data_IF_446965659658
#
_entry.id   IF_446965659658
#
_cell.length_a   1.000
_cell.length_b   1.000
_cell.length_c   1.000
_cell.angle_alpha   90.00
_cell.angle_beta   90.00
_cell.angle_gamma   90.00
#
_symmetry.space_group_name_H-M   'P 1'
#
loop_
_entity.id
_entity.type
_entity.pdbx_description
1 polymer ?
#
# COMPACT_ATOMS: atom_id res chain seq x y z
N UNK A 1 -63.52 47.39 -5.08
CA UNK A 1 -63.78 46.27 -3.52
C UNK A 1 -63.25 45.39 -2.92
N UNK A 2 -62.29 45.31 -2.37
CA UNK A 2 -62.23 44.92 -1.31
C UNK A 2 -62.68 43.65 -0.70
N UNK A 3 -61.69 43.11 0.09
CA UNK A 3 -61.31 42.36 1.48
C UNK A 3 -60.32 40.79 1.16
N UNK A 4 -59.28 41.17 1.67
CA UNK A 4 -59.09 40.81 3.23
C UNK A 4 -58.93 39.28 3.42
N UNK A 5 -58.14 38.73 3.85
CA UNK A 5 -57.42 37.86 4.56
C UNK A 5 -56.46 37.32 4.13
N UNK A 6 -55.16 37.21 4.68
CA UNK A 6 -55.25 37.21 5.79
C UNK A 6 -55.19 35.59 6.44
N UNK A 7 -54.24 34.94 6.95
CA UNK A 7 -54.77 33.83 7.36
C UNK A 7 -53.09 32.94 7.03
N UNK A 8 -51.92 33.34 7.43
CA UNK A 8 -51.72 32.53 8.56
C UNK A 8 -50.75 31.31 8.54
N UNK A 9 -49.87 31.28 8.92
CA UNK A 9 -48.68 30.70 8.95
C UNK A 9 -47.54 29.88 10.06
N UNK A 10 -47.74 28.83 10.19
CA UNK A 10 -47.75 28.27 11.72
C UNK A 10 -46.17 28.32 12.14
N UNK A 11 -45.66 28.60 12.97
CA UNK A 11 -44.34 28.54 13.33
C UNK A 11 -43.51 27.29 13.59
N UNK A 12 -43.70 26.04 12.75
CA UNK A 12 -42.63 25.03 12.93
C UNK A 12 -41.19 24.86 13.21
N UNK A 13 -40.71 25.20 14.64
CA UNK A 13 -39.26 25.43 15.05
C UNK A 13 -38.73 24.08 14.34
N UNK A 14 -37.37 24.13 14.14
CA UNK A 14 -36.85 22.82 13.36
C UNK A 14 -36.40 21.38 14.47
N UNK A 15 -37.01 20.42 13.92
CA UNK A 15 -36.18 19.46 14.45
C UNK A 15 -34.51 19.52 13.63
N UNK A 16 -34.00 19.70 15.00
CA UNK A 16 -32.27 19.90 14.63
C UNK A 16 -32.33 18.19 14.56
N UNK A 17 -31.92 17.12 13.69
CA UNK A 17 -31.34 16.07 13.72
C UNK A 17 -29.94 15.96 14.56
N UNK A 18 -30.08 15.76 15.91
CA UNK A 18 -29.07 15.20 16.18
C UNK A 18 -28.01 14.07 15.80
N UNK A 19 -27.37 13.75 14.98
CA UNK A 19 -26.35 12.93 14.11
C UNK A 19 -25.58 12.68 15.86
N UNK A 20 -25.84 11.56 16.14
CA UNK A 20 -25.59 11.00 16.96
C UNK A 20 -23.84 9.87 16.57
N UNK A 21 -22.75 10.40 16.72
CA UNK A 21 -21.68 9.80 16.28
C UNK A 21 -21.52 8.45 16.75
N UNK A 22 -21.68 7.57 15.74
CA UNK A 22 -21.58 6.06 15.63
C UNK A 22 -20.00 5.86 15.82
N UNK A 23 -19.63 4.99 17.05
CA UNK A 23 -18.51 4.83 17.16
C UNK A 23 -17.85 3.92 15.62
N UNK A 24 -16.98 4.51 15.36
CA UNK A 24 -16.28 4.17 13.97
C UNK A 24 -16.16 2.62 14.28
N UNK A 25 -16.06 1.28 13.56
CA UNK A 25 -15.53 0.46 13.51
C UNK A 25 -13.96 0.33 14.37
N UNK A 26 -13.99 -0.43 15.28
CA UNK A 26 -12.68 -0.78 15.87
C UNK A 26 -11.57 -1.25 14.97
N UNK A 27 -10.50 -0.99 14.36
CA UNK A 27 -9.90 -1.38 13.43
C UNK A 27 -8.80 -2.82 14.34
N UNK A 28 -10.14 -3.93 13.80
CA UNK A 28 -9.39 -5.15 14.37
C UNK A 28 -7.90 -5.47 13.92
N UNK A 29 -7.32 -6.53 14.31
CA UNK A 29 -6.14 -6.25 13.86
C UNK A 29 -6.20 -7.01 12.23
N UNK A 30 -5.65 -6.27 11.38
CA UNK A 30 -5.85 -7.23 10.09
C UNK A 30 -4.54 -7.34 9.74
N UNK A 31 -4.52 -9.01 9.34
CA UNK A 31 -3.04 -9.35 8.91
C UNK A 31 -2.75 -8.48 7.82
N UNK A 32 -1.97 -8.11 7.57
CA UNK A 32 -1.02 -7.10 6.41
C UNK A 32 -1.64 -7.96 4.95
N UNK A 33 -2.16 -7.29 3.76
CA UNK A 33 -2.70 -8.74 2.76
C UNK A 33 -1.47 -8.55 1.98
N UNK A 34 -1.81 -9.82 1.96
CA UNK A 34 -0.62 -10.87 0.88
C UNK A 34 -0.76 -10.45 -0.41
N UNK A 35 0.21 -10.44 -0.91
CA UNK A 35 -0.07 -9.96 -2.45
C UNK A 35 1.42 -10.42 -3.31
N UNK A 36 1.32 -10.39 -4.34
CA UNK A 36 2.50 -11.68 -5.41
C UNK A 36 3.33 -10.06 -6.01
N UNK A 37 4.18 -10.46 -6.22
CA UNK A 37 5.33 -9.74 -7.11
C UNK A 37 5.07 -9.94 -8.29
N UNK A 38 5.60 -8.82 -8.80
CA UNK A 38 5.52 -8.28 -10.23
C UNK A 38 6.98 -8.87 -11.07
N UNK A 39 8.03 -8.89 -10.41
CA UNK A 39 9.25 -9.22 -10.45
C UNK A 39 9.62 -11.04 -10.59
N UNK A 40 8.63 -11.62 -9.27
CA UNK A 40 9.53 -13.22 -8.94
C UNK A 40 8.39 -14.25 -8.89
N UNK A 41 6.74 -13.62 -9.15
CA UNK A 41 5.87 -14.40 -8.87
C UNK A 41 5.62 -14.54 -7.86
N UNK A 42 6.12 -14.56 -6.64
CA UNK A 42 6.33 -15.24 -5.38
C UNK A 42 5.22 -14.15 -4.49
N UNK A 43 4.63 -14.69 -3.60
CA UNK A 43 3.81 -14.01 -2.16
C UNK A 43 4.54 -13.62 -1.11
N UNK A 44 3.81 -12.42 -1.09
CA UNK A 44 4.65 -11.81 0.61
C UNK A 44 3.61 -10.92 1.11
N UNK A 45 3.82 -10.82 2.29
CA UNK A 45 2.57 -8.98 2.92
C UNK A 45 3.32 -8.54 2.20
N UNK A 46 2.35 -7.34 1.97
CA UNK A 46 2.51 -6.39 1.26
C UNK A 46 2.96 -5.50 2.16
N UNK A 47 3.56 -5.00 2.97
CA UNK A 47 5.08 -4.44 3.64
C UNK A 47 6.31 -5.09 3.63
N UNK A 48 6.73 -6.12 2.71
CA UNK A 48 7.57 -6.91 2.60
C UNK A 48 8.03 -6.33 0.98
N UNK A 49 6.53 -5.49 0.33
CA UNK A 49 6.54 -5.32 -0.79
C UNK A 49 6.72 -3.84 -1.39
N UNK A 50 7.32 -3.50 -2.12
CA UNK A 50 7.36 -2.15 -2.68
C UNK A 50 6.44 -1.62 -3.70
N UNK A 51 5.18 -0.84 -3.14
CA UNK A 51 4.29 -0.84 -4.27
C UNK A 51 4.87 0.38 -4.79
N UNK A 52 4.53 0.42 -6.38
CA UNK A 52 4.77 0.93 -7.75
C UNK A 52 3.58 1.72 -8.25
N UNK A 53 3.70 2.49 -8.86
CA UNK A 53 3.00 3.22 -9.56
C UNK A 53 3.40 3.97 -10.50
N UNK A 54 2.03 4.13 -11.62
CA UNK A 54 2.33 5.36 -12.57
C UNK A 54 2.19 6.53 -12.44
N UNK A 55 2.92 7.66 -12.31
CA UNK A 55 2.87 8.87 -12.20
C UNK A 55 3.09 9.44 -13.91
N UNK A 56 2.46 9.77 -14.58
CA UNK A 56 2.90 10.96 -15.87
C UNK A 56 3.30 10.36 -16.99
N UNK A 57 3.25 8.74 -16.41
CA UNK A 57 3.89 7.66 -17.81
C UNK A 57 5.15 7.09 -17.43
N UNK A 58 5.97 8.06 -15.99
CA UNK A 58 6.90 7.04 -15.20
C UNK A 58 6.36 6.48 -13.90
N UNK A 59 7.37 5.30 -13.65
CA UNK A 59 7.09 4.32 -12.90
C UNK A 59 7.84 4.86 -11.65
N UNK A 60 6.90 5.30 -10.66
CA UNK A 60 7.44 5.88 -9.11
C UNK A 60 7.01 4.88 -8.37
N UNK A 61 7.99 4.76 -7.11
CA UNK A 61 7.91 4.34 -5.48
C UNK A 61 7.21 4.98 -4.77
N UNK A 62 6.44 4.36 -4.51
CA UNK A 62 5.09 4.51 -3.20
C UNK A 62 5.25 3.16 -2.14
N UNK A 63 6.07 4.07 -1.15
CA UNK A 63 6.59 3.24 -0.28
C UNK A 63 5.67 3.56 1.25
N UNK A 64 5.06 4.86 1.36
CA UNK A 64 4.15 5.77 1.96
C UNK A 64 2.76 4.76 1.10
N UNK A 65 2.59 4.40 0.63
CA UNK A 65 1.04 4.27 -0.27
C UNK A 65 0.11 5.03 -0.58
N UNK A 66 0.31 6.20 -0.82
CA UNK A 66 -0.55 7.95 -1.03
C UNK A 66 -0.80 7.93 -2.53
N UNK A 67 -0.20 7.33 -2.96
CA UNK A 67 -0.75 7.64 -4.71
C UNK A 67 -1.95 7.24 -5.10
N UNK A 68 -3.07 7.70 -5.50
CA UNK A 68 -4.29 6.73 -5.75
C UNK A 68 -4.14 6.27 -7.56
N UNK A 69 -5.25 5.20 -7.28
CA UNK A 69 -4.89 4.44 -8.95
C UNK A 69 -3.94 2.93 -8.52
N UNK A 70 -4.09 2.77 -9.82
CA UNK A 70 -3.47 1.08 -9.65
C UNK A 70 -2.16 1.42 -9.70
N UNK A 71 -1.87 0.13 -8.25
CA UNK A 71 -0.22 0.23 -8.02
C UNK A 71 -0.15 -1.41 -8.49
N UNK A 72 1.30 -1.56 -8.77
CA UNK A 72 2.15 -2.80 -8.58
C UNK A 72 2.72 -3.28 -7.47
N UNK A 73 3.25 -4.25 -7.00
CA UNK A 73 3.95 -5.10 -6.08
C UNK A 73 5.07 -5.49 -6.69
N UNK A 74 6.00 -5.08 -5.48
CA UNK A 74 7.90 -5.93 -6.37
C UNK A 74 8.42 -5.45 -4.88
N UNK A 75 9.02 -6.70 -4.71
CA UNK A 75 10.07 -7.17 -3.67
C UNK A 75 10.95 -5.78 -3.55
N UNK A 76 11.78 -4.84 -2.49
CA UNK A 76 12.80 -3.92 -2.77
C UNK A 76 14.30 -4.60 -3.34
N UNK A 77 14.04 -4.92 -4.44
CA UNK A 77 15.37 -6.35 -4.78
C UNK A 77 15.80 -5.49 -6.04
N UNK A 78 16.56 -5.17 -6.69
CA UNK A 78 17.12 -5.06 -8.22
C UNK A 78 16.39 -6.38 -9.12
N UNK A 79 16.87 -7.45 -8.50
CA UNK A 79 16.72 -8.59 -9.64
C UNK A 79 15.48 -8.91 -9.87
N UNK A 80 14.27 -8.70 -8.86
CA UNK A 80 12.86 -8.00 -9.19
C UNK A 80 12.48 -7.25 -10.28
N UNK A 81 13.11 -5.94 -10.02
CA UNK A 81 13.01 -5.07 -10.78
C UNK A 81 13.47 -6.26 -12.50
N UNK A 82 14.88 -6.07 -12.41
CA UNK A 82 15.29 -6.57 -13.85
C UNK A 82 13.75 -8.18 -14.42
N UNK A 83 14.00 -8.58 -13.54
CA UNK A 83 13.03 -9.73 -14.17
C UNK A 83 11.31 -9.02 -14.43
N UNK A 84 11.19 -8.11 -13.83
CA UNK A 84 10.10 -7.28 -13.97
C UNK A 84 9.93 -6.74 -15.16
N UNK A 85 10.64 -6.33 -15.65
CA UNK A 85 11.35 -4.90 -16.81
C UNK A 85 11.45 -6.03 -18.36
N UNK A 86 12.59 -7.00 -18.11
CA UNK A 86 12.45 -8.44 -19.13
C UNK A 86 11.05 -8.33 -19.96
N UNK A 87 10.03 -8.87 -19.46
CA UNK A 87 9.05 -9.77 -19.41
C UNK A 87 7.84 -8.46 -19.47
N UNK A 88 8.23 -7.29 -19.36
CA UNK A 88 6.65 -6.42 -19.63
C UNK A 88 5.52 -6.25 -19.01
N UNK A 89 6.16 -6.51 -17.49
CA UNK A 89 5.12 -6.89 -16.36
C UNK A 89 4.78 -5.52 -15.82
N UNK A 90 5.05 -4.47 -15.64
CA UNK A 90 4.51 -3.01 -15.27
C UNK A 90 3.70 -2.52 -16.30
N UNK A 91 3.78 -2.64 -17.63
CA UNK A 91 2.50 -1.97 -18.22
C UNK A 91 1.09 -3.07 -18.20
N UNK A 92 1.63 -3.97 -18.17
CA UNK A 92 0.27 -5.68 -18.16
C UNK A 92 -0.24 -5.25 -16.82
N UNK A 93 0.36 -5.29 -15.46
CA UNK A 93 -0.39 -5.22 -13.96
C UNK A 93 -0.81 -3.61 -13.81
N UNK A 94 -0.48 -2.49 -14.41
CA UNK A 94 -0.53 -1.29 -14.41
C UNK A 94 -1.40 -0.88 -15.53
N UNK A 95 -2.02 -1.49 -16.84
CA UNK A 95 -2.77 -1.48 -17.45
C UNK A 95 -2.38 -0.07 -18.31
N UNK A 96 -1.24 0.31 -18.66
CA UNK A 96 -0.48 1.15 -19.25
C UNK A 96 -0.17 0.65 -20.55
N UNK A 97 -0.10 1.28 -22.09
CA UNK A 97 0.53 0.71 -22.63
C UNK A 97 2.02 0.78 -22.88
N UNK A 98 2.67 0.53 -23.35
CA UNK A 98 4.43 1.00 -23.92
C UNK A 98 5.14 0.38 -23.02
N UNK A 99 6.15 1.03 -23.16
CA UNK A 99 7.73 1.25 -21.87
C UNK A 99 7.28 2.04 -21.01
N UNK A 100 7.37 1.64 -19.51
CA UNK A 100 7.59 2.48 -18.69
C UNK A 100 8.86 3.13 -18.74
N UNK A 101 9.60 4.08 -17.81
CA UNK A 101 10.60 4.29 -17.04
C UNK A 101 10.74 3.75 -16.05
N UNK A 102 11.79 3.14 -15.23
CA UNK A 102 12.34 2.62 -14.37
C UNK A 102 12.97 3.17 -13.35
N UNK A 103 13.83 4.48 -13.71
CA UNK A 103 15.11 5.15 -13.09
C UNK A 103 14.79 5.70 -11.74
N UNK A 104 13.57 6.25 -11.04
CA UNK A 104 13.26 6.12 -10.01
C UNK A 104 13.00 5.46 -9.31
N UNK A 105 12.68 4.04 -9.47
CA UNK A 105 12.17 2.61 -8.75
C UNK A 105 13.91 2.26 -8.43
N UNK A 106 14.65 2.37 -10.00
CA UNK A 106 16.12 1.69 -9.67
C UNK A 106 16.91 2.75 -8.61
N UNK A 107 16.94 3.60 -8.93
CA UNK A 107 17.03 4.67 -7.80
C UNK A 107 17.18 4.56 -6.33
N UNK A 108 15.37 4.51 -6.20
CA UNK A 108 14.87 4.05 -4.76
C UNK A 108 15.23 2.68 -4.67
N UNK A 109 15.51 1.44 -5.09
CA UNK A 109 15.82 0.05 -4.91
C UNK A 109 17.73 0.04 -4.68
N UNK A 110 18.26 1.20 -4.58
CA UNK A 110 20.24 1.33 -4.25
C UNK A 110 19.83 2.28 -3.78
N UNK A 111 19.20 3.01 -3.12
CA UNK A 111 19.09 3.97 -1.62
C UNK A 111 18.19 2.82 -1.01
N UNK A 112 17.47 2.35 -1.05
CA UNK A 112 17.34 1.37 0.16
C UNK A 112 17.91 0.52 0.67
N UNK A 113 18.56 -0.51 0.02
CA UNK A 113 20.01 -1.21 -0.11
C UNK A 113 20.84 -0.56 0.57
N UNK A 114 21.07 0.73 0.76
CA UNK A 114 21.81 1.25 1.55
C UNK A 114 21.65 1.89 3.20
N UNK A 115 19.86 2.46 3.33
CA UNK A 115 19.35 2.46 4.47
C UNK A 115 19.00 1.53 5.07
N UNK A 116 18.61 0.00 4.79
CA UNK A 116 18.37 -1.00 5.62
C UNK A 116 19.42 -1.96 5.76
N UNK A 117 20.99 -1.42 6.33
CA UNK A 117 21.97 -2.01 6.98
C UNK A 117 21.42 -1.57 8.68
N UNK A 118 20.50 -1.41 8.90
CA UNK A 118 20.14 -0.73 10.34
C UNK A 118 19.04 -1.83 10.79
N UNK A 119 18.41 -3.09 10.27
CA UNK A 119 17.66 -3.83 11.28
C UNK A 119 18.10 -5.33 10.69
N UNK A 120 18.60 -5.94 11.41
CA UNK A 120 18.66 -7.17 11.30
C UNK A 120 17.78 -8.31 12.55
N UNK A 121 16.79 -8.58 12.03
CA UNK A 121 15.77 -9.27 12.67
C UNK A 121 15.93 -10.77 12.42
N UNK A 122 16.99 -11.11 13.28
CA UNK A 122 17.43 -12.47 14.12
C UNK A 122 17.61 -14.12 12.50
N UNK A 123 18.56 -14.39 12.96
CA UNK A 123 18.68 -15.83 11.92
C UNK A 123 18.13 -16.85 13.42
N UNK A 124 17.29 -17.41 12.93
CA UNK A 124 16.57 -19.05 13.05
C UNK A 124 17.61 -19.64 13.23
N UNK A 125 18.43 -20.00 13.89
CA UNK A 125 19.41 -21.11 13.81
C UNK A 125 19.29 -21.72 15.41
N UNK A 126 18.69 -23.13 15.24
CA UNK A 126 18.53 -23.71 16.47
C UNK A 126 19.46 -24.04 17.35
N UNK A 127 19.62 -23.86 18.94
CA UNK A 127 20.61 -24.53 19.43
C UNK A 127 20.48 -25.98 19.73
N UNK A 128 21.19 -26.66 19.52
CA UNK A 128 21.56 -28.54 19.35
C UNK A 128 22.77 -28.17 20.52
N UNK A 129 22.24 -29.02 21.57
CA UNK A 129 22.65 -28.99 22.79
C UNK A 129 24.07 -29.86 22.75
N UNK A 130 24.96 -29.41 22.86
CA UNK A 130 26.35 -30.58 22.92
C UNK A 130 26.33 -30.75 24.10
N UNK A 131 25.99 -31.96 24.90
CA UNK A 131 26.03 -31.96 26.37
C UNK A 131 27.73 -32.78 26.60
N UNK A 132 28.20 -32.20 27.35
CA UNK A 132 29.59 -32.44 27.94
C UNK A 132 29.16 -33.82 29.31
N UNK A 133 29.34 -34.95 29.16
CA UNK A 133 29.98 -35.93 30.23
C UNK A 133 31.17 -36.10 30.34
N UNK A 134 31.24 -35.84 31.77
CA UNK A 134 33.10 -35.35 32.48
C UNK A 134 33.09 -36.70 32.96
N UNK A 135 34.37 -37.25 32.77
CA UNK A 135 35.03 -38.25 33.55
C UNK A 135 36.63 -38.15 33.54
#
# INVERSE_FOLDING_TARGET
MTASRRGDHPPGCGLHSATVPVPGPVPARRTPPVRTCVGCRTRAEADDLLRVVVVDGVLTPDPRRRFPGRGAWLHPDPECLHRAERRSAFPRALRVPGKLDTAEVRAHLHRAREGTSGVRDTPGSVIEESKVDPS
#
